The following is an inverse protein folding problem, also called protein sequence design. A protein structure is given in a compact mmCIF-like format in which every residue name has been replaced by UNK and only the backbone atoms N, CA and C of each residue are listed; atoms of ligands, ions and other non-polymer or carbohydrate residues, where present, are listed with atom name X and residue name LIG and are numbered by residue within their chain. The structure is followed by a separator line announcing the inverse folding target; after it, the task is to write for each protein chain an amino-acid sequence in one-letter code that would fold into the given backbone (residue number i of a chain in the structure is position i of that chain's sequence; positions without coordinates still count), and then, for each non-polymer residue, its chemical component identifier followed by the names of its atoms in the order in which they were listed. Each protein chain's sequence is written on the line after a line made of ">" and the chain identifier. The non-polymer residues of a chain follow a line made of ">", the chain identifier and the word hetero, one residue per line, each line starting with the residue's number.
data_IF_893205225359
#
_entry.id   IF_893205225359
#
_cell.length_a   1.000
_cell.length_b   1.000
_cell.length_c   1.000
_cell.angle_alpha   90.00
_cell.angle_beta   90.00
_cell.angle_gamma   90.00
#
_symmetry.space_group_name_H-M   'P 1'
#
loop_
_entity.id
_entity.type
_entity.pdbx_description
1 polymer ?
#
# COMPACT_ATOMS: atom_id res chain seq x y z
N UNK A 1 9.02 18.76 -1.82
CA UNK A 1 8.19 17.09 -1.72
C UNK A 1 8.38 16.38 -2.95
N UNK A 2 8.94 15.01 -2.75
CA UNK A 2 8.96 14.24 -4.38
C UNK A 2 7.99 13.00 -4.42
N UNK A 3 7.17 12.39 -5.10
CA UNK A 3 6.62 11.84 -4.89
C UNK A 3 7.09 10.53 -6.37
N UNK A 4 6.59 9.01 -6.12
CA UNK A 4 6.48 8.34 -6.73
C UNK A 4 5.55 7.38 -7.11
N UNK A 5 5.01 7.05 -8.48
CA UNK A 5 3.85 6.15 -8.74
C UNK A 5 4.12 5.07 -9.72
N UNK A 6 3.87 3.86 -9.22
CA UNK A 6 3.94 3.21 -9.92
C UNK A 6 2.30 2.59 -10.02
N UNK A 7 2.23 1.94 -11.69
CA UNK A 7 0.89 1.84 -11.78
C UNK A 7 0.62 0.23 -12.16
N UNK A 8 0.11 -0.76 -12.14
CA UNK A 8 -0.44 -2.00 -12.71
C UNK A 8 -1.64 -2.48 -12.90
N UNK A 9 -1.45 -3.44 -14.16
CA UNK A 9 -3.11 -3.47 -14.49
C UNK A 9 -3.20 -5.46 -13.57
N UNK A 10 -4.36 -5.19 -12.90
CA UNK A 10 -4.45 -6.39 -12.49
C UNK A 10 -6.08 -7.28 -12.92
N UNK A 11 -5.78 -8.14 -13.43
CA UNK A 11 -6.71 -9.39 -13.83
C UNK A 11 -7.66 -9.52 -13.21
N UNK A 12 -8.67 -8.74 -13.08
CA UNK A 12 -9.49 -9.09 -11.50
C UNK A 12 -10.64 -7.78 -11.65
N UNK A 13 -10.92 -7.83 -11.34
CA UNK A 13 -12.35 -6.39 -10.75
C UNK A 13 -12.27 -6.18 -9.40
N UNK A 14 -12.59 -4.31 -9.22
CA UNK A 14 -12.25 -3.69 -8.23
C UNK A 14 -12.60 -3.95 -7.12
N UNK A 15 -13.57 -4.89 -7.17
CA UNK A 15 -14.21 -5.05 -5.46
C UNK A 15 -13.15 -6.21 -5.15
N UNK A 16 -12.60 -7.07 -6.14
CA UNK A 16 -11.76 -7.77 -5.88
C UNK A 16 -10.23 -7.35 -4.99
N UNK A 17 -9.80 -6.36 -6.09
CA UNK A 17 -8.73 -5.53 -5.46
C UNK A 17 -8.36 -4.90 -4.43
N UNK A 18 -9.66 -4.68 -4.02
CA UNK A 18 -10.31 -3.80 -2.91
C UNK A 18 -9.98 -4.69 -1.91
N UNK A 19 -10.48 -5.72 -1.73
CA UNK A 19 -10.55 -6.61 -0.88
C UNK A 19 -9.22 -7.38 -0.80
N UNK A 20 -8.34 -7.28 -1.29
CA UNK A 20 -6.62 -7.50 -0.58
C UNK A 20 -6.54 -6.41 -0.38
N UNK A 21 -6.05 -5.32 -0.78
CA UNK A 21 -5.82 -3.96 -0.05
C UNK A 21 -6.11 -3.99 1.00
N UNK A 22 -7.01 -4.01 1.47
CA UNK A 22 -7.72 -3.93 2.78
C UNK A 22 -8.01 -4.94 3.88
N UNK A 23 -7.00 -6.13 3.32
CA UNK A 23 -6.68 -7.66 4.29
C UNK A 23 -5.85 -7.67 4.82
N UNK A 24 -5.79 -7.83 6.12
CA UNK A 24 -4.13 -7.71 6.83
C UNK A 24 -3.95 -9.01 6.12
N UNK A 25 -4.24 -10.23 5.60
CA UNK A 25 -3.47 -11.06 5.68
C UNK A 25 -3.07 -11.12 3.81
N UNK A 26 -3.53 -10.44 3.43
CA UNK A 26 -3.12 -10.40 1.85
C UNK A 26 -2.42 -9.30 1.66
N UNK A 27 -2.56 -8.00 2.77
CA UNK A 27 -1.20 -7.02 2.74
C UNK A 27 -0.19 -7.63 3.36
N UNK A 28 -0.18 -8.15 4.80
CA UNK A 28 0.86 -9.11 4.57
C UNK A 28 1.77 -9.82 4.13
N UNK A 29 1.56 -10.47 3.26
CA UNK A 29 1.69 -11.39 1.76
C UNK A 29 2.36 -10.35 0.98
N UNK A 30 1.64 -9.45 0.67
CA UNK A 30 2.27 -7.87 -0.50
C UNK A 30 3.37 -7.29 0.08
N UNK A 31 2.98 -6.99 1.39
CA UNK A 31 4.47 -6.52 1.68
C UNK A 31 5.65 -7.21 2.45
N UNK A 32 5.53 -8.55 2.33
CA UNK A 32 6.23 -9.27 2.76
C UNK A 32 6.52 -9.36 4.32
N UNK A 33 5.18 -8.72 5.85
CA UNK A 33 5.46 -8.32 6.68
C UNK A 33 4.40 -8.65 7.47
N UNK A 34 4.29 -8.80 8.72
CA UNK A 34 2.97 -9.20 9.48
C UNK A 34 2.61 -7.89 9.48
N UNK A 35 1.28 -8.03 9.43
CA UNK A 35 0.53 -6.95 9.64
C UNK A 35 -0.34 -7.03 10.63
N UNK A 36 -0.50 -5.82 11.78
CA UNK A 36 -1.40 -6.16 12.94
C UNK A 36 -2.10 -4.57 13.25
N UNK A 37 -3.20 -5.36 13.62
CA UNK A 37 -4.46 -3.52 14.06
C UNK A 37 -5.33 -3.58 12.85
N UNK A 38 -6.47 -3.22 12.93
CA UNK A 38 -7.74 -2.85 11.83
C UNK A 38 -7.11 -1.74 11.65
N UNK A 39 -7.60 -2.32 9.55
CA UNK A 39 -8.13 -1.38 8.90
C UNK A 39 -9.11 -0.83 8.56
N UNK A 40 -9.00 0.51 9.15
CA UNK A 40 -10.28 1.54 9.21
C UNK A 40 -9.66 3.12 9.69
N UNK A 41 -10.20 3.94 8.80
CA UNK A 41 -10.01 5.39 9.21
C UNK A 41 -9.61 5.67 10.42
N UNK A 42 -8.40 6.37 10.60
CA UNK A 42 -8.24 6.80 12.02
C UNK A 42 -7.46 5.83 12.99
N UNK A 43 -7.23 4.41 12.08
CA UNK A 43 -6.40 3.26 13.17
C UNK A 43 -5.13 3.42 12.79
N UNK A 44 -4.32 2.65 13.60
CA UNK A 44 -2.72 2.75 13.00
C UNK A 44 -2.45 0.47 13.14
N UNK A 45 -1.96 0.56 11.48
CA UNK A 45 -1.84 -0.53 11.34
C UNK A 45 -0.28 -0.92 11.52
N UNK A 46 -0.07 -1.95 12.33
CA UNK A 46 1.69 -1.72 12.48
C UNK A 46 2.27 -3.08 11.45
N UNK A 47 3.37 -2.78 10.86
CA UNK A 47 4.16 -4.10 9.72
C UNK A 47 4.75 -4.04 10.57
N UNK A 48 5.45 -5.23 10.69
CA UNK A 48 6.72 -6.01 11.05
C UNK A 48 7.10 -6.77 10.20
N UNK A 49 8.33 -6.32 9.91
CA UNK A 49 8.81 -7.42 8.92
C UNK A 49 10.02 -8.62 9.64
N UNK A 50 10.52 -9.52 8.69
CA UNK A 50 10.84 -10.63 9.03
C UNK A 50 12.16 -10.47 10.18
N UNK A 51 12.66 -9.00 9.86
CA UNK A 51 14.32 -8.75 10.91
C UNK A 51 14.10 -8.05 12.07
N UNK A 52 12.28 -7.89 12.18
CA UNK A 52 11.56 -7.25 13.68
C UNK A 52 11.78 -6.20 13.74
N UNK A 53 11.92 -5.66 12.58
CA UNK A 53 11.75 -3.60 12.07
C UNK A 53 9.99 -3.57 11.69
N UNK A 54 9.83 -2.33 12.94
CA UNK A 54 8.48 -1.69 13.03
C UNK A 54 8.27 -1.04 12.40
N UNK A 55 7.20 -0.74 11.43
CA UNK A 55 6.63 0.33 10.76
C UNK A 55 5.01 0.51 11.03
N UNK A 56 4.65 2.09 11.13
CA UNK A 56 3.79 2.20 12.17
C UNK A 56 2.68 2.85 10.77
N UNK A 57 1.72 2.70 10.12
CA UNK A 57 1.12 3.34 9.49
C UNK A 57 -0.96 3.95 9.99
N UNK A 58 -0.90 5.19 9.83
CA UNK A 58 -2.04 5.62 10.22
C UNK A 58 -3.18 5.99 9.15
N UNK A 59 -4.19 4.72 8.86
CA UNK A 59 -5.10 5.00 8.35
C UNK A 59 -5.82 6.25 8.17
N UNK A 60 -5.66 7.41 6.55
CA UNK A 60 -6.28 8.48 6.64
C UNK A 60 -7.58 8.56 6.08
N UNK A 61 -7.72 7.47 4.64
CA UNK A 61 -8.79 7.45 3.81
C UNK A 61 -9.55 6.40 3.57
N UNK A 62 -10.57 5.66 3.38
CA UNK A 62 -10.96 4.59 2.61
C UNK A 62 -12.38 4.95 2.35
N UNK A 63 -12.04 4.76 0.69
CA UNK A 63 -13.53 5.78 -0.20
C UNK A 63 -13.51 4.09 -0.96
N UNK A 64 -14.31 3.21 -0.76
CA UNK A 64 -14.50 2.23 -1.24
C UNK A 64 -15.47 1.59 -2.50
N UNK A 65 -15.27 0.94 -3.49
CA UNK A 65 -13.69 0.73 -3.56
C UNK A 65 -12.55 1.24 -4.32
N UNK A 66 -12.46 2.13 -4.15
CA UNK A 66 -11.28 3.41 -5.11
C UNK A 66 -10.12 3.50 -4.74
N UNK A 67 -10.35 3.94 -3.03
CA UNK A 67 -9.20 4.36 -2.52
C UNK A 67 -8.91 4.34 -1.44
N UNK A 68 -7.70 4.13 -0.76
CA UNK A 68 -6.84 4.02 0.05
C UNK A 68 -5.97 4.94 0.88
N UNK A 69 -6.07 5.82 1.29
CA UNK A 69 -4.24 6.93 1.95
C UNK A 69 -4.35 6.33 3.51
N UNK A 70 -2.55 6.23 3.48
CA UNK A 70 -2.24 6.14 4.97
C UNK A 70 -0.54 6.86 4.55
N UNK A 71 -0.83 7.08 6.02
CA UNK A 71 0.53 7.65 6.19
C UNK A 71 1.51 7.07 6.84
N UNK A 72 3.00 6.85 6.48
CA UNK A 72 3.85 6.20 7.61
C UNK A 72 4.69 6.95 8.29
N UNK A 73 4.27 6.70 9.50
CA UNK A 73 4.21 7.68 10.89
C UNK A 73 5.91 7.29 10.75
N UNK A 74 6.79 8.52 11.59
CA UNK A 74 7.94 8.47 11.61
C UNK A 74 8.90 7.55 12.23
N UNK A 75 9.71 6.94 11.92
CA UNK A 75 10.70 6.13 12.91
C UNK A 75 12.08 6.57 13.23
N UNK A 76 12.54 6.28 13.64
CA UNK A 76 14.39 6.54 13.87
C UNK A 76 14.60 6.41 12.53
N UNK A 77 14.60 5.24 11.69
CA UNK A 77 15.30 5.25 10.38
C UNK A 77 14.55 5.60 8.85
N UNK A 78 13.53 6.04 9.09
CA UNK A 78 12.51 6.29 8.25
C UNK A 78 11.80 7.53 8.48
N UNK A 79 11.99 9.04 7.62
CA UNK A 79 10.88 9.96 7.18
C UNK A 79 9.51 9.69 7.23
N UNK A 80 8.47 10.36 7.50
CA UNK A 80 7.07 10.30 7.15
C UNK A 80 7.18 10.09 5.71
N UNK A 81 6.12 9.56 5.51
CA UNK A 81 5.71 9.79 3.73
C UNK A 81 4.24 9.37 4.20
N UNK A 82 3.53 10.01 2.64
CA UNK A 82 2.16 9.82 2.35
C UNK A 82 2.01 8.75 1.24
N UNK A 83 0.94 7.74 1.25
CA UNK A 83 0.84 6.54 0.40
C UNK A 83 -0.50 6.51 -0.12
N UNK A 84 -0.63 7.13 -1.64
CA UNK A 84 -2.03 7.13 -1.87
C UNK A 84 -2.35 5.41 -3.06
N UNK A 85 -3.27 4.61 -2.50
CA UNK A 85 -3.49 3.55 -3.38
C UNK A 85 -4.73 3.47 -4.09
N UNK A 86 -4.71 4.05 -5.68
CA UNK A 86 -6.08 3.91 -6.23
C UNK A 86 -6.37 2.93 -6.97
N UNK A 87 -7.71 2.97 -7.22
CA UNK A 87 -8.68 1.07 -7.67
C UNK A 87 -9.04 1.91 -9.13
N UNK A 88 -8.81 1.30 -9.75
CA UNK A 88 -9.71 2.12 -10.85
C UNK A 88 -9.88 1.03 -12.32
N UNK A 89 -11.39 0.73 -12.59
CA UNK A 89 -11.69 -0.56 -13.17
C UNK A 89 -11.27 0.31 -14.88
N UNK A 90 -11.23 -0.83 -15.41
CA UNK A 90 -10.56 -0.76 -16.70
C UNK A 90 -11.10 -1.75 -17.76
N UNK A 91 -10.99 -1.57 -18.84
CA UNK A 91 -12.17 -2.44 -20.50
C UNK A 91 -11.14 -4.34 -19.56
N UNK A 92 -10.26 -4.78 -19.45
CA UNK A 92 -9.59 -5.98 -19.10
C UNK A 92 -8.93 -6.25 -17.92
N UNK A 93 -9.73 -5.19 -16.63
CA UNK A 93 -9.25 -5.57 -15.05
C UNK A 93 -8.87 -4.36 -14.52
N UNK A 94 -7.99 -3.93 -13.23
CA UNK A 94 -8.11 -2.63 -12.46
C UNK A 94 -6.93 -2.44 -12.89
N UNK A 95 -7.05 -1.16 -13.20
CA UNK A 95 -5.24 -0.38 -12.73
C UNK A 95 -5.44 0.14 -11.39
N UNK A 96 -4.43 -0.89 -10.73
CA UNK A 96 -4.10 -0.50 -8.85
C UNK A 96 -2.49 0.37 -9.77
N UNK A 97 -2.89 1.91 -8.54
CA UNK A 97 -2.04 2.78 -8.92
C UNK A 97 -1.22 3.29 -7.31
N UNK A 98 -0.17 3.17 -7.18
CA UNK A 98 0.10 3.51 -5.78
C UNK A 98 1.40 4.99 -6.11
N UNK A 99 0.97 5.93 -5.05
CA UNK A 99 1.87 7.09 -5.00
C UNK A 99 2.43 7.19 -3.71
N UNK A 100 3.51 7.55 -3.64
CA UNK A 100 4.21 7.68 -2.23
C UNK A 100 4.68 9.41 -2.52
N UNK A 101 4.22 9.86 -1.38
CA UNK A 101 4.81 11.05 -1.10
C UNK A 101 5.71 11.26 -0.42
N UNK A 102 7.01 11.59 -0.20
CA UNK A 102 8.51 11.72 0.55
C UNK A 102 8.35 13.23 1.22
N UNK A 103 8.31 13.60 2.20
CA UNK A 103 8.64 15.44 2.88
C UNK A 103 9.72 15.19 2.82
N UNK A 104 10.80 14.47 2.77
CA UNK A 104 12.34 14.94 2.24
C UNK A 104 13.02 14.52 1.41
N UNK A 105 14.03 14.97 1.00
CA UNK A 105 14.41 15.05 -0.67
C UNK A 105 14.65 13.47 -0.35
N UNK A 106 14.20 12.97 -1.30
CA UNK A 106 13.88 11.06 -1.83
C UNK A 106 16.07 10.58 -2.42
N UNK A 107 15.86 9.07 -1.64
CA UNK A 107 16.85 8.70 -1.76
C UNK A 107 16.51 7.44 -2.28
N UNK A 108 15.53 6.80 -2.71
CA UNK A 108 15.17 6.09 -3.55
C UNK A 108 13.66 6.45 -4.52
N UNK A 109 14.27 5.68 -5.64
CA UNK A 109 13.42 6.22 -6.53
C UNK A 109 12.03 5.15 -6.36
N UNK A 110 12.04 3.82 -5.48
CA UNK A 110 10.35 3.31 -5.75
C UNK A 110 10.04 3.45 -4.26
N UNK A 111 8.59 3.29 -4.65
CA UNK A 111 8.15 3.42 -3.23
C UNK A 111 8.12 1.91 -2.64
N UNK A 112 7.78 1.82 -1.27
CA UNK A 112 8.45 1.11 -0.25
C UNK A 112 7.42 -0.20 -0.22
N UNK A 113 6.51 0.27 -1.10
CA UNK A 113 5.16 -0.81 -1.46
C UNK A 113 5.78 -1.63 -2.47
N UNK A 114 5.50 -3.37 -2.07
CA UNK A 114 6.54 -3.97 -2.96
C UNK A 114 5.29 -4.52 -3.79
N UNK A 115 5.58 -3.83 -5.08
CA UNK A 115 4.67 -4.44 -6.37
C UNK A 115 4.92 -6.37 -6.94
N UNK A 116 5.86 -7.08 -6.40
CA UNK A 116 6.40 -8.05 -6.87
C UNK A 116 5.08 -8.86 -6.54
N UNK A 117 4.71 -8.64 -4.91
CA UNK A 117 3.52 -10.15 -4.39
C UNK A 117 2.41 -10.15 -5.30
N UNK A 118 1.50 -8.59 -5.96
CA UNK A 118 0.96 -8.46 -5.97
C UNK A 118 0.57 -8.75 -8.15
N UNK A 119 2.15 -8.36 -8.89
CA UNK A 119 1.88 -8.34 -9.67
C UNK A 119 1.66 -9.85 -10.24
N UNK A 120 2.42 -11.06 -9.32
CA UNK A 120 2.58 -12.30 -9.59
C UNK A 120 1.41 -13.02 -9.14
N UNK A 121 0.16 -12.63 -8.78
CA UNK A 121 -0.76 -12.65 -8.23
C UNK A 121 -1.93 -12.98 -9.38
N UNK A 122 -1.48 -11.85 -10.50
CA UNK A 122 -2.26 -12.11 -11.65
C UNK A 122 -1.75 -12.80 -12.47
N UNK A 123 -0.51 -13.45 -12.64
CA UNK A 123 -0.06 -14.35 -13.71
C UNK A 123 -0.19 -15.97 -13.39
N UNK A 124 -1.01 -16.06 -12.15
CA UNK A 124 -0.64 -17.61 -11.81
C UNK A 124 -2.37 -18.08 -12.43
#
# INVERSE_FOLDING_TARGET
>A
MEDVTREVLLDAPADEVWDVVTSRDQLAEWFGADVDGRIAPGEVVRFTSPDGTVRRALIERMDEPRELAFRWLPSATEPPSRVDITIDPARDGTVLRVTEWRFEAAISAEPRIGFKAFAQARTG
#
